data_IF_924225930524
#
_entry.id   IF_924225930524
#
_cell.length_a   1.000
_cell.length_b   1.000
_cell.length_c   1.000
_cell.angle_alpha   90.00
_cell.angle_beta   90.00
_cell.angle_gamma   90.00
#
_symmetry.space_group_name_H-M   'P 1'
#
loop_
_entity.id
_entity.type
_entity.pdbx_description
1 polymer ?
#
# COMPACT_ATOMS: atom_id res chain seq x y z
N UNK A 1 -22.63 11.13 -20.11
CA UNK A 1 -22.61 11.95 -19.24
C UNK A 1 -21.12 11.70 -18.67
N UNK A 2 -20.50 13.17 -18.83
CA UNK A 2 -19.56 13.40 -18.66
C UNK A 2 -18.67 13.34 -17.18
N UNK A 3 -18.12 12.51 -16.54
CA UNK A 3 -17.71 12.32 -15.43
C UNK A 3 -16.88 13.94 -14.61
N UNK A 4 -18.01 14.41 -13.44
CA UNK A 4 -17.75 15.62 -12.88
C UNK A 4 -16.61 15.29 -12.14
N UNK A 5 -15.26 15.57 -12.78
CA UNK A 5 -14.09 15.91 -11.96
C UNK A 5 -13.84 17.17 -11.74
N UNK A 6 -13.67 17.82 -10.54
CA UNK A 6 -13.57 19.16 -10.15
C UNK A 6 -12.14 18.91 -9.69
N UNK A 7 -11.12 19.46 -10.25
CA UNK A 7 -9.89 19.57 -10.12
C UNK A 7 -9.30 20.99 -9.04
N UNK A 8 -10.91 21.74 -8.81
CA UNK A 8 -10.69 22.69 -7.95
C UNK A 8 -10.69 21.93 -6.11
N UNK A 9 -11.63 21.43 -6.32
CA UNK A 9 -12.02 20.82 -4.80
C UNK A 9 -11.22 19.41 -4.94
N UNK A 10 -10.89 18.64 -5.56
CA UNK A 10 -10.80 16.81 -6.05
C UNK A 10 -12.27 15.95 -5.63
N UNK A 11 -13.48 16.83 -5.94
CA UNK A 11 -14.25 15.95 -5.77
C UNK A 11 -14.54 15.40 -7.06
N UNK A 12 -15.55 14.06 -6.97
CA UNK A 12 -15.17 13.17 -7.98
C UNK A 12 -13.92 12.24 -8.97
N UNK A 13 -12.84 12.45 -8.30
CA UNK A 13 -11.13 12.45 -8.55
C UNK A 13 -11.16 11.00 -8.89
N UNK A 14 -11.52 10.40 -7.37
CA UNK A 14 -11.85 8.97 -7.17
C UNK A 14 -12.61 7.86 -8.66
N UNK A 15 -13.51 8.63 -8.83
CA UNK A 15 -13.98 7.80 -9.88
C UNK A 15 -13.48 8.12 -11.07
N UNK A 16 -11.99 8.57 -11.40
CA UNK A 16 -10.85 9.02 -12.60
C UNK A 16 -11.21 7.73 -13.39
N UNK A 17 -11.22 7.79 -14.49
CA UNK A 17 -11.08 6.22 -15.54
C UNK A 17 -10.34 7.18 -16.66
N UNK A 18 -9.83 8.13 -17.00
CA UNK A 18 -9.73 8.55 -18.24
C UNK A 18 -7.90 8.89 -17.76
N UNK A 19 -6.92 8.01 -18.38
CA UNK A 19 -5.59 8.26 -18.50
C UNK A 19 -5.02 9.36 -19.44
N UNK A 20 -5.90 10.00 -19.92
CA UNK A 20 -5.24 11.22 -20.70
C UNK A 20 -5.45 12.81 -20.01
N UNK A 21 -6.80 12.61 -19.26
CA UNK A 21 -6.51 13.58 -18.17
C UNK A 21 -5.42 14.03 -17.08
N UNK A 22 -5.22 12.39 -16.38
CA UNK A 22 -4.25 12.58 -15.69
C UNK A 22 -2.61 13.38 -16.10
N UNK A 23 -2.69 12.83 -17.22
CA UNK A 23 -1.54 13.19 -18.32
C UNK A 23 -1.68 14.45 -18.10
N UNK A 24 -2.30 15.32 -18.42
CA UNK A 24 -2.61 16.48 -18.71
C UNK A 24 -2.57 17.44 -17.28
N UNK A 25 -3.13 16.55 -16.27
CA UNK A 25 -2.87 17.19 -14.80
C UNK A 25 -1.11 16.61 -14.48
N UNK A 26 -0.95 15.38 -14.64
CA UNK A 26 1.21 15.26 -14.51
C UNK A 26 1.47 16.29 -15.41
N UNK A 27 1.40 17.40 -16.64
CA UNK A 27 1.71 17.83 -17.15
C UNK A 27 2.02 19.48 -16.02
N UNK A 28 0.56 19.85 -15.76
CA UNK A 28 0.20 20.94 -14.95
C UNK A 28 0.75 20.90 -13.15
N UNK A 29 1.46 19.73 -12.78
CA UNK A 29 1.65 19.82 -11.04
C UNK A 29 0.27 19.85 -10.77
N UNK A 30 -0.87 19.37 -11.14
CA UNK A 30 -2.11 19.88 -10.17
C UNK A 30 -2.15 19.34 -8.88
N UNK A 31 -3.08 19.96 -8.19
CA UNK A 31 -2.64 19.65 -6.84
C UNK A 31 -3.34 18.67 -6.38
N UNK A 32 -5.02 18.13 -6.78
CA UNK A 32 -5.22 16.79 -6.51
C UNK A 32 -4.86 15.79 -7.39
N UNK A 33 -3.31 15.99 -7.82
CA UNK A 33 -3.25 14.58 -8.77
C UNK A 33 -2.90 13.53 -7.96
N UNK A 34 -2.57 13.21 -6.51
CA UNK A 34 -2.79 12.38 -5.97
C UNK A 34 -3.83 11.56 -5.96
N UNK A 35 -5.41 12.00 -5.89
CA UNK A 35 -6.71 11.65 -6.00
C UNK A 35 -6.67 10.91 -7.11
N UNK A 36 -6.32 11.66 -8.19
CA UNK A 36 -6.96 11.12 -9.69
C UNK A 36 -5.87 9.72 -9.79
N UNK A 37 -4.90 10.08 -9.66
CA UNK A 37 -3.86 8.75 -9.64
C UNK A 37 -4.39 7.42 -8.89
N UNK A 38 -5.02 7.61 -7.88
CA UNK A 38 -5.51 6.79 -6.73
C UNK A 38 -6.99 6.57 -7.48
N UNK A 39 -7.40 7.14 -8.42
CA UNK A 39 -8.90 7.00 -8.61
C UNK A 39 -8.28 5.82 -9.49
N UNK A 40 -7.30 6.41 -11.01
CA UNK A 40 -7.10 5.76 -12.07
C UNK A 40 -6.48 4.25 -11.84
N UNK A 41 -6.02 4.02 -10.50
CA UNK A 41 -5.71 2.74 -10.23
C UNK A 41 -7.48 1.55 -9.49
N UNK A 42 -7.93 2.34 -9.14
CA UNK A 42 -9.78 2.05 -8.91
C UNK A 42 -9.97 1.30 -10.20
N UNK A 43 -9.68 2.55 -11.39
CA UNK A 43 -11.12 2.13 -12.56
C UNK A 43 -10.35 1.58 -13.83
N UNK A 44 -8.54 1.35 -13.98
CA UNK A 44 -8.13 1.08 -15.00
C UNK A 44 -7.10 0.23 -15.06
N UNK A 45 -7.06 -1.00 -15.49
CA UNK A 45 -5.69 -2.10 -15.72
C UNK A 45 -3.86 -1.24 -15.23
N UNK A 46 -3.28 -2.39 -14.68
CA UNK A 46 -2.21 -1.70 -14.02
C UNK A 46 -1.33 -1.20 -15.24
N UNK A 47 -1.23 -1.85 -16.14
CA UNK A 47 -0.63 -1.43 -17.63
C UNK A 47 -0.89 -0.15 -17.90
N UNK A 48 -2.11 0.39 -17.84
CA UNK A 48 -2.35 1.60 -18.39
C UNK A 48 -2.13 2.68 -16.65
N UNK A 49 -2.15 2.30 -15.87
CA UNK A 49 -1.98 2.93 -14.61
C UNK A 49 -0.16 3.43 -14.31
N UNK A 50 0.67 1.99 -14.64
CA UNK A 50 1.81 2.05 -14.09
C UNK A 50 2.74 3.34 -14.47
N UNK A 51 2.54 3.83 -15.56
CA UNK A 51 3.67 4.71 -16.27
C UNK A 51 3.36 6.66 -15.25
N UNK A 52 2.10 6.87 -15.29
CA UNK A 52 1.55 7.60 -14.24
C UNK A 52 1.53 7.83 -13.22
N UNK A 53 1.52 6.50 -11.87
CA UNK A 53 2.02 6.69 -11.01
C UNK A 53 3.66 6.29 -10.96
N UNK A 54 4.50 6.29 -11.55
CA UNK A 54 5.92 6.37 -11.88
C UNK A 54 5.90 7.80 -12.04
N UNK A 55 5.64 8.62 -13.00
CA UNK A 55 5.72 9.58 -13.25
C UNK A 55 5.03 11.02 -11.70
N UNK A 56 4.15 10.38 -11.05
CA UNK A 56 3.22 10.97 -10.01
C UNK A 56 4.50 10.77 -8.95
N UNK A 57 5.23 9.56 -8.30
CA UNK A 57 6.27 9.72 -7.43
C UNK A 57 7.62 10.59 -7.70
N UNK A 58 7.84 10.64 -8.91
CA UNK A 58 8.44 11.80 -9.76
C UNK A 58 8.45 13.63 -9.17
N UNK A 59 7.36 13.45 -9.42
CA UNK A 59 6.67 14.75 -9.43
C UNK A 59 6.04 15.44 -7.46
N UNK A 60 6.21 14.00 -6.75
CA UNK A 60 5.08 14.31 -5.40
C UNK A 60 6.37 14.00 -4.40
N UNK A 61 6.79 14.76 -4.06
CA UNK A 61 8.10 14.80 -2.53
C UNK A 61 7.25 14.72 -1.42
N UNK A 62 8.20 13.75 -0.44
CA UNK A 62 7.81 13.59 1.17
C UNK A 62 6.55 13.16 0.92
N UNK A 63 5.72 13.76 2.10
CA UNK A 63 4.58 13.65 2.30
C UNK A 63 3.67 13.03 1.19
N UNK A 64 3.53 13.77 -0.01
CA UNK A 64 3.00 13.64 -1.51
C UNK A 64 3.12 12.34 -1.68
N UNK A 65 4.31 11.52 -1.72
CA UNK A 65 4.39 9.85 -1.99
C UNK A 65 3.80 8.91 -1.81
N UNK A 66 2.83 8.85 -0.73
CA UNK A 66 1.68 8.91 0.10
C UNK A 66 0.56 8.28 -1.20
N UNK A 67 0.10 9.13 -1.86
CA UNK A 67 -1.50 9.18 -2.67
C UNK A 67 -0.18 7.83 -3.83
N UNK A 68 0.80 8.16 -4.84
CA UNK A 68 1.24 6.67 -5.57
C UNK A 68 1.26 5.70 -5.36
N UNK A 69 1.73 5.72 -3.93
CA UNK A 69 1.64 4.29 -3.16
C UNK A 69 0.52 3.94 -2.91
N UNK A 70 -0.25 4.91 -2.34
CA UNK A 70 -1.97 4.19 -2.17
C UNK A 70 -2.65 3.67 -3.42
N UNK A 71 -2.12 4.37 -4.76
CA UNK A 71 -2.82 3.62 -5.90
C UNK A 71 -1.84 2.21 -6.69
N UNK A 72 -0.83 1.82 -5.76
CA UNK A 72 -0.11 0.89 -6.13
C UNK A 72 -0.72 -0.24 -5.12
N UNK A 73 -1.15 -0.24 -4.07
CA UNK A 73 -1.58 -0.64 -2.64
C UNK A 73 -2.79 -0.98 -3.33
N UNK A 74 -3.96 -0.39 -3.85
CA UNK A 74 -5.02 -0.55 -4.65
C UNK A 74 -5.09 -2.02 -6.09
N UNK A 75 -3.73 -1.65 -6.79
CA UNK A 75 -3.64 -2.39 -8.11
C UNK A 75 -2.91 -3.51 -7.48
N UNK A 76 -2.46 -3.91 -6.38
CA UNK A 76 -1.98 -4.87 -5.78
C UNK A 76 -3.66 -5.62 -4.96
N UNK A 77 -4.43 -4.93 -4.58
CA UNK A 77 -5.71 -5.68 -4.09
C UNK A 77 -6.20 -6.07 -5.23
N UNK A 78 -6.92 -5.10 -6.08
CA UNK A 78 -7.72 -5.49 -6.79
C UNK A 78 -7.55 -6.41 -8.08
N UNK A 79 -6.42 -6.35 -8.55
CA UNK A 79 -5.67 -7.01 -9.92
C UNK A 79 -4.50 -8.40 -9.63
N UNK A 80 -4.68 -8.19 -8.06
CA UNK A 80 -3.16 -9.44 -7.64
C UNK A 80 -2.43 -9.29 -8.36
N UNK A 81 -1.73 -8.40 -9.03
CA UNK A 81 -0.42 -8.05 -9.67
C UNK A 81 -0.14 -7.23 -9.72
N UNK A 82 1.23 -6.62 -9.99
CA UNK A 82 1.90 -5.56 -10.25
C UNK A 82 2.97 -5.17 -11.46
N UNK A 83 3.44 -4.20 -12.28
CA UNK A 83 4.78 -4.30 -13.28
C UNK A 83 5.54 -4.30 -12.54
N UNK A 84 6.61 -4.63 -13.37
CA UNK A 84 7.53 -4.54 -13.12
C UNK A 84 8.55 -3.27 -12.75
N UNK A 85 8.07 -2.32 -13.42
CA UNK A 85 8.51 -0.80 -12.63
C UNK A 85 7.78 -0.36 -11.36
N UNK A 86 6.93 -0.48 -10.88
CA UNK A 86 6.06 -0.75 -9.76
C UNK A 86 6.91 -1.53 -8.44
N UNK A 87 7.48 -2.76 -9.13
CA UNK A 87 8.30 -3.73 -8.04
C UNK A 87 9.60 -2.91 -7.63
N UNK A 88 10.31 -2.07 -9.12
CA UNK A 88 11.31 -1.20 -8.90
C UNK A 88 10.90 -0.15 -7.82
N UNK A 89 9.83 0.61 -8.09
CA UNK A 89 9.74 1.11 -6.99
C UNK A 89 9.27 0.91 -5.61
N UNK A 90 8.59 0.19 -5.41
CA UNK A 90 8.79 0.17 -4.37
C UNK A 90 9.98 -0.58 -3.27
N UNK A 91 10.95 -1.13 -4.30
CA UNK A 91 11.91 -1.50 -3.74
C UNK A 91 13.01 -0.07 -3.58
N UNK A 92 12.88 0.83 -3.95
CA UNK A 92 13.17 1.66 -4.14
C UNK A 92 13.33 3.04 -2.78
N UNK A 93 11.78 2.95 -2.65
CA UNK A 93 11.65 3.55 -1.33
C UNK A 93 12.22 2.79 -0.17
N UNK A 94 12.21 1.74 0.10
CA UNK A 94 12.69 1.02 0.98
C UNK A 94 11.76 0.50 2.04
N UNK A 95 12.03 -0.04 3.34
CA UNK A 95 11.32 -0.14 4.64
C UNK A 95 11.35 1.23 5.43
N UNK A 96 10.22 1.85 6.35
CA UNK A 96 9.47 2.69 6.76
C UNK A 96 9.06 4.10 6.27
N UNK A 97 9.25 3.92 5.17
CA UNK A 97 8.77 4.97 4.10
C UNK A 97 7.42 5.04 3.41
N UNK A 98 7.13 5.50 2.52
CA UNK A 98 5.69 5.83 2.16
C UNK A 98 5.10 4.55 1.10
N UNK A 99 5.82 3.55 0.85
CA UNK A 99 5.43 2.41 0.35
C UNK A 99 5.11 1.06 1.44
N UNK A 100 5.40 1.42 2.97
CA UNK A 100 5.00 0.09 3.79
C UNK A 100 3.89 -0.45 3.58
N UNK A 101 2.38 0.50 3.61
CA UNK A 101 1.37 0.08 3.24
C UNK A 101 0.94 -0.71 1.85
N UNK A 102 1.66 -0.19 0.58
CA UNK A 102 1.89 -0.55 -0.50
C UNK A 102 2.72 -2.19 -0.44
N UNK A 103 3.33 -2.33 0.25
CA UNK A 103 4.24 -3.46 0.60
C UNK A 103 3.51 -4.36 1.40
N UNK A 104 2.83 -4.28 2.23
CA UNK A 104 2.07 -4.94 2.84
C UNK A 104 1.26 -5.77 2.03
N UNK A 105 0.32 -4.59 1.07
CA UNK A 105 -0.99 -4.99 0.78
C UNK A 105 -0.12 -6.15 -0.63
N UNK A 106 0.92 -5.57 -1.39
CA UNK A 106 1.45 -6.76 -2.48
C UNK A 106 1.94 -7.92 -1.57
N UNK A 107 2.18 -7.98 -0.43
CA UNK A 107 2.63 -9.23 -0.01
C UNK A 107 1.31 -10.41 0.52
N UNK A 108 0.17 -9.36 0.70
CA UNK A 108 -1.12 -9.87 1.07
C UNK A 108 -1.36 -10.74 0.06
N UNK A 109 -2.30 -9.87 -1.05
CA UNK A 109 -3.00 -9.98 -2.76
C UNK A 109 -2.05 -10.75 -3.34
N UNK A 110 -1.02 -10.02 -3.66
CA UNK A 110 -0.20 -11.05 -4.83
C UNK A 110 -0.06 -12.05 -4.46
N UNK A 111 -0.22 -13.23 -5.56
CA UNK A 111 0.23 -14.58 -5.04
C UNK A 111 1.82 -14.92 -5.22
N UNK A 112 2.16 -15.48 -4.21
CA UNK A 112 3.70 -15.58 -4.00
C UNK A 112 4.48 -16.06 -5.06
N UNK A 113 4.19 -16.88 -5.77
CA UNK A 113 4.84 -17.23 -7.11
C UNK A 113 5.36 -16.28 -7.95
N UNK A 114 4.15 -15.04 -8.03
CA UNK A 114 4.67 -13.99 -8.91
C UNK A 114 5.38 -12.79 -8.27
N UNK A 115 5.75 -13.06 -7.01
CA UNK A 115 6.09 -12.09 -6.09
C UNK A 115 8.16 -12.04 -6.82
N UNK A 116 8.58 -10.88 -6.67
CA UNK A 116 9.97 -10.90 -7.15
C UNK A 116 10.24 -11.25 -5.95
N UNK A 117 11.78 -11.90 -6.11
CA UNK A 117 12.90 -12.64 -4.72
C UNK A 117 12.92 -12.10 -3.45
N UNK A 118 13.14 -10.45 -3.50
CA UNK A 118 13.34 -9.65 -2.47
C UNK A 118 12.08 -9.53 -1.62
N UNK A 119 10.58 -9.73 -1.79
CA UNK A 119 9.35 -9.32 -1.54
C UNK A 119 9.54 -11.05 -0.81
N UNK A 120 9.69 -11.76 -1.73
CA UNK A 120 9.64 -13.34 -0.89
C UNK A 120 10.56 -13.23 -0.08
N UNK A 121 11.63 -12.93 0.09
CA UNK A 121 12.40 -12.57 1.78
C UNK A 121 11.65 -11.77 2.25
N UNK A 122 11.30 -10.66 2.11
CA UNK A 122 10.28 -10.26 2.93
C UNK A 122 8.93 -10.30 3.80
N UNK A 123 8.55 -11.28 2.94
CA UNK A 123 7.11 -11.80 3.97
C UNK A 123 7.71 -13.45 4.49
N UNK A 124 8.89 -13.86 3.84
CA UNK A 124 9.57 -14.95 5.14
C UNK A 124 10.04 -13.79 6.31
N UNK A 125 10.65 -12.72 6.18
CA UNK A 125 11.06 -12.42 7.38
C UNK A 125 9.81 -11.37 8.52
N UNK A 126 9.48 -11.25 7.56
CA UNK A 126 8.32 -10.75 8.58
C UNK A 126 6.79 -12.31 8.99
N UNK A 127 6.97 -12.66 8.57
CA UNK A 127 6.14 -14.36 8.93
C UNK A 127 7.09 -14.65 10.24
N UNK A 128 8.29 -14.77 10.03
CA UNK A 128 9.02 -15.38 11.01
C UNK A 128 9.19 -14.34 12.43
N UNK A 129 9.05 -13.02 11.97
CA UNK A 129 8.97 -12.19 13.09
C UNK A 129 7.74 -12.20 13.87
N UNK A 130 6.56 -12.42 13.19
CA UNK A 130 5.61 -12.34 13.96
C UNK A 130 5.17 -13.99 14.38
N UNK A 131 5.76 -14.82 14.04
CA UNK A 131 5.75 -15.74 14.80
C UNK A 131 6.40 -16.06 15.93
N UNK A 132 7.96 -15.60 16.20
CA UNK A 132 8.44 -15.33 17.01
C UNK A 132 7.95 -14.05 18.20
N UNK A 133 7.26 -13.32 17.95
CA UNK A 133 6.57 -12.65 18.80
C UNK A 133 5.30 -13.06 19.24
N UNK A 134 4.68 -13.87 18.50
CA UNK A 134 3.41 -14.27 19.00
C UNK A 134 4.08 -15.65 20.24
N UNK A 135 5.48 -16.33 19.68
CA UNK A 135 5.95 -17.49 20.71
C UNK A 135 5.91 -17.10 22.16
N UNK A 136 6.42 -15.44 21.82
CA UNK A 136 7.40 -14.65 22.59
C UNK A 136 6.27 -13.91 24.16
N UNK A 137 5.48 -13.94 23.10
CA UNK A 137 4.07 -13.17 24.03
C UNK A 137 2.74 -14.31 25.01
N UNK A 138 3.08 -15.68 24.19
CA UNK A 138 2.21 -17.04 24.98
C UNK A 138 2.57 -17.14 26.14
N UNK A 139 3.79 -16.90 26.72
CA UNK A 139 4.21 -17.44 27.70
C UNK A 139 4.34 -16.08 28.92
N UNK A 140 3.95 -14.92 28.21
CA UNK A 140 3.77 -13.46 29.60
C UNK A 140 2.35 -13.79 29.75
N UNK A 141 1.33 -14.42 28.59
CA UNK A 141 0.05 -13.94 29.13
C UNK A 141 -0.30 -15.30 29.95
N UNK A 142 0.13 -16.48 29.69
CA UNK A 142 0.03 -17.45 30.96
C UNK A 142 0.77 -17.75 32.50
N UNK A 143 1.90 -16.68 32.60
CA UNK A 143 2.64 -16.22 33.77
C UNK A 143 1.53 -15.34 34.42
N UNK A 144 0.66 -14.63 33.28
CA UNK A 144 -0.27 -13.33 33.65
C UNK A 144 -1.19 -13.67 34.17
N UNK A 145 -2.05 -14.91 33.69
CA UNK A 145 -3.11 -15.92 34.64
C UNK A 145 -3.10 -16.45 35.22
N UNK A 146 -1.90 -17.20 35.69
CA UNK A 146 -1.28 -17.68 36.72
C UNK A 146 -1.23 -17.09 37.81
N UNK A 147 -0.43 -15.39 37.70
CA UNK A 147 -0.38 -14.46 38.81
C UNK A 147 -1.79 -14.42 39.51
N UNK A 148 -2.77 -14.30 38.64
CA UNK A 148 -4.11 -13.50 38.97
C UNK A 148 -4.65 -15.16 39.93
N UNK A 149 -4.40 -15.92 39.43
CA UNK A 149 -5.19 -17.00 39.95
C UNK A 149 -4.91 -17.54 41.37
N UNK A 150 -3.29 -17.25 41.27
CA UNK A 150 -2.58 -17.04 42.65
C UNK A 150 -2.86 -15.85 43.78
N UNK A 151 -3.45 -14.85 43.32
CA UNK A 151 -4.02 -13.87 43.72
C UNK A 151 -5.51 -14.04 44.58
N UNK A 152 -6.47 -14.61 43.58
CA UNK A 152 -7.59 -14.22 43.84
C UNK A 152 -7.68 -15.97 44.88
N UNK A 153 -6.70 -16.70 45.09
CA UNK A 153 -6.63 -17.64 46.50
C UNK A 153 -5.86 -17.62 47.73
N UNK A 154 -5.71 -16.10 47.64
CA UNK A 154 -5.05 -15.56 48.67
C UNK A 154 -5.92 -14.55 49.90
N UNK A 155 -7.38 -14.41 49.61
CA UNK A 155 -8.50 -14.46 50.00
C UNK A 155 -9.54 -14.83 50.63
N UNK A 156 -9.38 -16.10 50.87
CA UNK A 156 -10.38 -17.12 51.21
C UNK A 156 -9.82 -17.15 52.74
#
# INVERSE_FOLDING_TARGET
MTPDWNWETGKGLLGMDDPAEVDAALDRADRYLGAAVIGLALNCPPEVVSPRIIRALELLPGPGRDFPFTAVAHLARLDGRLTPELYAALRAEGIGGAADHAIDDTLSFVPFRALPPWLKRRWVYVTVRETLLRWWLRPVEAVREAWRAVRGSRSG
#
